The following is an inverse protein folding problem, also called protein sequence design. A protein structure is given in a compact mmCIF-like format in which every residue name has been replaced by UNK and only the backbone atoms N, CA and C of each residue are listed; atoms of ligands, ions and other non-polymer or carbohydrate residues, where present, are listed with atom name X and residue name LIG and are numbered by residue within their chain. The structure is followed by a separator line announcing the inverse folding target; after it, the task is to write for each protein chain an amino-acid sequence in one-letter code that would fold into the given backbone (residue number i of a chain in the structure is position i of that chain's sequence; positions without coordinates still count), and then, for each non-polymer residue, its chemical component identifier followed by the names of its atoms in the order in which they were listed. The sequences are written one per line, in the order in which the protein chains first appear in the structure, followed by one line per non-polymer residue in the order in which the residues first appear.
data_IF_269983441354
#
_entry.id   IF_269983441354
#
_cell.length_a   1.000
_cell.length_b   1.000
_cell.length_c   1.000
_cell.angle_alpha   90.00
_cell.angle_beta   90.00
_cell.angle_gamma   90.00
#
_symmetry.space_group_name_H-M   'P 1'
#
loop_
_entity.id
_entity.type
_entity.pdbx_description
1 polymer ?
#
# COMPACT_ATOMS: atom_id res chain seq x y z
N UNK A 1 13.14 2.48 -30.00
CA UNK A 1 11.58 2.32 -29.65
C UNK A 1 11.32 3.93 -29.86
N UNK A 2 10.68 4.73 -30.35
CA UNK A 2 10.08 6.25 -30.23
C UNK A 2 8.75 6.63 -29.74
N UNK A 3 9.62 7.04 -28.58
CA UNK A 3 8.53 7.60 -27.27
C UNK A 3 8.10 8.96 -28.12
N UNK A 4 6.82 9.28 -28.52
CA UNK A 4 5.99 10.02 -28.88
C UNK A 4 5.65 10.47 -27.97
N UNK A 5 5.81 12.13 -27.96
CA UNK A 5 5.43 12.96 -26.74
C UNK A 5 4.17 13.60 -27.46
N UNK A 6 3.29 13.25 -26.93
CA UNK A 6 1.79 13.97 -27.82
C UNK A 6 1.07 15.07 -27.24
N UNK A 7 1.49 15.52 -25.91
CA UNK A 7 0.96 16.23 -25.04
C UNK A 7 1.68 16.62 -23.79
N UNK A 8 2.04 17.39 -23.72
CA UNK A 8 2.21 18.11 -21.75
C UNK A 8 1.23 19.39 -20.96
N UNK A 9 1.43 19.43 -19.88
CA UNK A 9 0.51 20.22 -19.17
C UNK A 9 2.48 21.12 -18.27
N UNK A 10 1.77 22.58 -18.39
CA UNK A 10 2.57 23.35 -17.43
C UNK A 10 2.70 22.62 -16.31
N UNK A 11 3.63 23.06 -15.54
CA UNK A 11 3.78 22.58 -14.11
C UNK A 11 2.66 23.36 -12.85
N UNK A 12 2.27 24.95 -13.40
CA UNK A 12 1.05 25.38 -12.91
C UNK A 12 -0.05 24.50 -12.69
N UNK A 13 -0.43 23.90 -13.91
CA UNK A 13 -1.76 22.75 -13.92
C UNK A 13 -1.01 21.40 -13.09
N UNK A 14 -0.35 21.22 -11.83
CA UNK A 14 0.50 20.16 -11.37
C UNK A 14 -0.78 19.38 -10.84
N UNK A 15 -1.35 18.29 -10.56
CA UNK A 15 -1.66 17.63 -10.00
C UNK A 15 -1.72 17.67 -9.19
N UNK A 16 -0.37 17.12 -8.89
CA UNK A 16 0.61 16.26 -7.93
C UNK A 16 0.12 17.75 -7.17
N UNK A 17 0.65 19.33 -7.24
CA UNK A 17 0.80 20.08 -6.51
C UNK A 17 -0.52 20.42 -6.02
N UNK A 18 -1.33 20.02 -6.59
CA UNK A 18 -3.37 20.51 -5.98
C UNK A 18 -3.57 19.69 -4.92
N UNK A 19 -2.88 18.35 -4.82
CA UNK A 19 -2.94 16.85 -3.96
C UNK A 19 -2.40 17.58 -2.87
N UNK A 20 -0.93 17.59 -2.96
CA UNK A 20 -0.18 18.27 -2.02
C UNK A 20 -0.65 19.32 -0.89
N UNK A 21 -1.20 20.47 -1.61
CA UNK A 21 -1.31 22.22 -1.26
C UNK A 21 -2.52 21.56 -0.49
N UNK A 22 -3.63 20.84 -0.89
CA UNK A 22 -4.67 19.91 0.20
C UNK A 22 -4.89 19.06 1.24
N UNK A 23 -3.53 18.51 0.77
CA UNK A 23 -3.06 17.60 2.27
C UNK A 23 -2.12 18.51 3.40
N UNK A 24 -1.39 19.72 3.14
CA UNK A 24 -1.77 20.47 3.75
C UNK A 24 -2.61 21.24 4.58
N UNK A 25 -3.29 21.42 3.69
CA UNK A 25 -4.93 22.33 4.75
C UNK A 25 -5.33 21.18 5.31
N UNK A 26 -5.40 19.60 5.23
CA UNK A 26 -5.98 19.37 6.03
C UNK A 26 -4.94 18.54 7.26
N UNK A 27 -4.15 19.53 7.60
CA UNK A 27 -3.05 19.27 8.49
C UNK A 27 -1.99 17.88 8.39
N UNK A 28 -2.16 17.09 7.54
CA UNK A 28 -1.24 16.03 7.67
C UNK A 28 0.22 16.15 6.67
N UNK A 29 0.42 17.53 6.54
CA UNK A 29 1.60 17.27 5.84
C UNK A 29 2.82 17.92 7.14
N UNK A 30 3.08 16.67 7.50
CA UNK A 30 4.97 16.64 8.33
C UNK A 30 5.68 16.53 7.49
N UNK A 31 6.01 16.35 6.00
CA UNK A 31 7.55 15.86 5.44
C UNK A 31 6.40 15.49 4.28
N UNK A 32 7.49 15.52 3.24
CA UNK A 32 7.16 14.89 1.55
C UNK A 32 6.79 13.39 1.73
N UNK A 33 5.45 13.09 1.01
CA UNK A 33 5.16 11.22 1.08
C UNK A 33 3.82 11.31 1.30
N UNK A 34 3.19 12.29 2.10
CA UNK A 34 2.15 12.13 2.67
C UNK A 34 0.61 12.21 2.10
N UNK A 35 0.95 12.35 1.28
CA UNK A 35 -0.58 12.50 0.45
C UNK A 35 -1.20 11.00 0.29
N UNK A 36 -1.01 9.83 0.56
CA UNK A 36 -1.09 8.56 1.20
C UNK A 36 -2.41 8.80 2.06
N UNK A 37 -2.30 10.04 3.14
CA UNK A 37 -2.82 10.12 4.24
C UNK A 37 -4.15 10.98 3.72
N UNK A 38 -4.08 11.43 3.04
CA UNK A 38 -5.59 12.75 2.30
C UNK A 38 -6.21 11.15 1.64
N UNK A 39 -5.54 10.46 0.69
CA UNK A 39 -6.38 9.54 -0.13
C UNK A 39 -7.11 8.40 1.15
N UNK A 40 -6.54 8.23 2.11
CA UNK A 40 -7.28 7.37 3.16
C UNK A 40 -8.35 8.23 3.99
N UNK A 41 -8.22 9.33 4.17
CA UNK A 41 -8.97 10.62 4.87
C UNK A 41 -10.64 10.64 3.78
N UNK A 42 -10.00 10.64 2.52
CA UNK A 42 -11.01 11.18 1.49
C UNK A 42 -12.48 10.17 1.24
N UNK A 43 -12.56 9.22 1.87
CA UNK A 43 -13.48 8.46 2.34
C UNK A 43 -14.40 8.43 3.38
N UNK A 44 -14.19 9.23 4.23
CA UNK A 44 -14.90 10.04 5.33
C UNK A 44 -15.44 11.61 5.04
N UNK A 45 -15.27 11.83 3.91
CA UNK A 45 -16.21 12.93 3.51
C UNK A 45 -17.46 12.66 2.69
N UNK A 46 -18.54 13.55 2.63
CA UNK A 46 -20.46 13.04 2.32
C UNK A 46 -19.80 13.80 1.38
N UNK A 47 -19.15 14.93 0.60
CA UNK A 47 -19.25 15.66 -0.91
C UNK A 47 -19.99 16.70 -0.59
N UNK A 48 -19.81 17.48 0.58
CA UNK A 48 -20.87 18.74 0.76
C UNK A 48 -19.71 20.01 0.10
N UNK A 49 -18.64 19.77 -0.16
CA UNK A 49 -17.52 20.63 -0.31
C UNK A 49 -17.54 20.81 -2.11
N UNK A 50 -18.24 21.30 -2.75
CA UNK A 50 -18.22 21.32 -4.81
C UNK A 50 -17.29 22.08 -4.90
N UNK A 51 -16.78 23.32 -4.20
CA UNK A 51 -15.88 24.09 -4.58
C UNK A 51 -14.47 23.73 -5.62
N UNK A 52 -14.29 22.42 -5.69
CA UNK A 52 -13.04 21.79 -6.39
C UNK A 52 -13.31 21.89 -7.82
N UNK A 53 -14.72 22.04 -8.22
CA UNK A 53 -14.35 22.28 -9.73
C UNK A 53 -14.68 23.91 -10.17
N UNK A 54 -14.26 24.33 -9.37
CA UNK A 54 -13.85 25.80 -9.91
C UNK A 54 -12.28 25.94 -9.92
N UNK A 55 -11.56 24.89 -8.87
CA UNK A 55 -10.09 24.69 -8.80
C UNK A 55 -9.93 24.13 -10.57
N UNK A 56 -10.35 22.38 -10.41
CA UNK A 56 -10.02 21.97 -11.91
C UNK A 56 -10.92 21.98 -12.83
N UNK A 57 -11.00 22.69 -13.51
CA UNK A 57 -11.46 23.06 -15.04
C UNK A 57 -11.40 22.31 -15.77
N UNK A 58 -12.20 21.50 -16.50
CA UNK A 58 -12.04 20.63 -17.27
C UNK A 58 -12.56 21.73 -19.12
N UNK A 59 -11.41 21.51 -20.41
CA UNK A 59 -12.23 21.85 -21.34
C UNK A 59 -12.45 20.60 -22.71
N UNK A 60 -12.52 20.53 -23.64
CA UNK A 60 -12.76 19.34 -24.72
C UNK A 60 -11.51 18.20 -24.60
N UNK A 61 -10.07 19.20 -24.39
CA UNK A 61 -8.81 18.57 -24.80
C UNK A 61 -8.12 18.49 -24.07
N UNK A 62 -8.49 19.13 -22.63
CA UNK A 62 -7.26 19.38 -21.69
C UNK A 62 -8.22 20.18 -19.99
N UNK A 63 -7.25 19.90 -19.10
CA UNK A 63 -7.86 20.26 -17.96
C UNK A 63 -6.60 21.36 -17.79
N UNK A 64 -7.26 22.54 -16.55
CA UNK A 64 -6.78 24.01 -16.18
C UNK A 64 -6.68 23.43 -14.84
N UNK A 65 -5.56 24.20 -14.20
CA UNK A 65 -5.64 24.21 -12.34
C UNK A 65 -5.51 25.42 -12.20
N UNK A 66 -7.20 26.17 -11.63
CA UNK A 66 -7.36 27.14 -11.49
C UNK A 66 -6.65 28.30 -9.94
N UNK A 67 -5.08 28.77 -10.17
CA UNK A 67 -3.97 28.83 -8.91
C UNK A 67 -4.82 29.82 -7.82
N UNK A 68 -5.95 30.57 -8.52
CA UNK A 68 -6.69 31.53 -7.15
C UNK A 68 -7.40 30.93 -6.65
N UNK A 69 -8.55 30.04 -7.24
CA UNK A 69 -9.41 29.22 -6.87
C UNK A 69 -9.06 28.28 -5.58
N UNK A 70 -7.88 27.39 -6.54
CA UNK A 70 -7.08 26.84 -5.23
C UNK A 70 -6.14 27.48 -4.27
N UNK A 71 -5.71 28.97 -4.26
CA UNK A 71 -5.17 29.17 -3.11
C UNK A 71 -6.76 29.65 -1.94
N UNK A 72 -7.90 30.05 -2.73
CA UNK A 72 -9.11 30.64 -1.55
C UNK A 72 -9.44 28.83 -0.70
N UNK A 73 -9.00 28.16 -1.48
CA UNK A 73 -9.03 26.66 -0.50
C UNK A 73 -8.45 26.58 1.02
N UNK A 74 -7.81 27.67 1.45
CA UNK A 74 -7.30 28.08 2.67
C UNK A 74 -8.68 28.33 4.07
N UNK A 75 -9.14 29.57 2.93
CA UNK A 75 -9.96 30.15 3.31
C UNK A 75 -11.40 29.08 4.34
N UNK A 76 -11.60 28.03 4.00
CA UNK A 76 -12.45 27.05 4.01
C UNK A 76 -11.48 25.82 5.31
N UNK A 77 -10.31 25.97 5.43
CA UNK A 77 -9.52 25.05 6.04
C UNK A 77 -9.37 25.04 7.57
N UNK A 78 -9.93 24.30 8.71
CA UNK A 78 -10.09 24.37 9.81
C UNK A 78 -8.43 23.77 10.35
N UNK A 79 -8.12 23.22 9.77
CA UNK A 79 -6.17 22.93 10.22
C UNK A 79 -6.26 22.04 11.08
N UNK A 80 -7.67 21.05 11.76
CA UNK A 80 -7.40 19.99 12.11
C UNK A 80 -7.48 18.75 11.39
N UNK A 81 -6.44 18.11 12.15
CA UNK A 81 -6.40 16.60 11.57
C UNK A 81 -8.05 16.02 11.80
N UNK A 82 -8.25 15.27 10.49
CA UNK A 82 -9.90 14.61 10.72
C UNK A 82 -11.29 15.76 11.32
N UNK A 83 -10.95 16.95 11.46
CA UNK A 83 -11.70 17.41 11.11
C UNK A 83 -13.10 17.26 9.92
N UNK A 84 -13.83 18.39 10.16
CA UNK A 84 -15.43 17.92 9.15
C UNK A 84 -14.52 18.39 7.39
N UNK A 85 -14.06 19.60 7.46
CA UNK A 85 -13.62 20.48 6.42
C UNK A 85 -12.63 20.04 6.04
N UNK A 86 -11.35 18.69 6.86
CA UNK A 86 -10.27 18.19 6.25
C UNK A 86 -11.04 16.90 5.75
N UNK A 87 -12.19 15.99 6.30
CA UNK A 87 -12.54 15.22 5.37
C UNK A 87 -13.13 15.65 4.50
N UNK A 88 -13.93 16.88 3.76
CA UNK A 88 -14.60 17.49 2.88
C UNK A 88 -13.79 17.57 2.22
N UNK A 89 -12.87 18.45 2.01
CA UNK A 89 -11.58 18.53 1.14
C UNK A 89 -10.53 17.52 0.61
N UNK A 90 -10.33 16.76 1.34
CA UNK A 90 -9.91 14.97 0.96
C UNK A 90 -11.22 14.46 -0.01
N UNK A 91 -11.93 14.69 0.62
CA UNK A 91 -13.08 14.01 -0.56
C UNK A 91 -13.07 14.91 -1.67
N UNK A 92 -13.01 16.14 -2.19
CA UNK A 92 -13.27 16.48 -2.98
C UNK A 92 -11.80 16.89 -4.08
N UNK A 93 -10.85 16.77 -3.09
CA UNK A 93 -9.54 16.58 -3.95
C UNK A 93 -9.58 15.47 -4.63
N UNK A 94 -9.95 14.12 -3.98
CA UNK A 94 -9.49 12.67 -3.98
C UNK A 94 -10.83 13.27 -5.74
N UNK A 95 -11.51 13.44 -5.55
CA UNK A 95 -12.69 12.95 -6.55
C UNK A 95 -12.41 13.77 -8.34
N UNK A 96 -12.04 15.41 -8.10
CA UNK A 96 -11.41 15.62 -8.98
C UNK A 96 -9.92 15.27 -9.64
N UNK A 97 -9.15 14.31 -8.60
CA UNK A 97 -8.00 14.03 -9.04
C UNK A 97 -8.56 12.67 -9.88
N UNK A 98 -9.67 11.65 -9.06
CA UNK A 98 -10.23 10.50 -10.08
C UNK A 98 -10.86 11.24 -12.04
N UNK A 99 -11.79 12.50 -11.18
CA UNK A 99 -12.27 12.50 -12.33
C UNK A 99 -10.72 12.95 -13.46
N UNK A 100 -9.81 13.42 -13.21
CA UNK A 100 -8.83 13.92 -13.96
C UNK A 100 -7.70 12.75 -14.74
N UNK A 101 -7.50 11.53 -14.00
CA UNK A 101 -7.61 10.55 -14.17
C UNK A 101 -8.29 9.94 -15.46
N UNK A 102 -9.62 9.44 -15.14
CA UNK A 102 -10.91 9.29 -16.31
C UNK A 102 -10.34 10.20 -17.36
N UNK A 103 -10.33 11.75 -17.37
CA UNK A 103 -10.50 12.31 -18.34
C UNK A 103 -9.15 12.11 -19.46
N UNK A 104 -8.16 12.12 -18.28
CA UNK A 104 -6.60 11.74 -19.13
C UNK A 104 -6.77 10.65 -19.98
N UNK A 105 -7.45 9.59 -19.12
CA UNK A 105 -7.20 8.05 -20.00
C UNK A 105 -8.01 8.26 -21.43
N UNK A 106 -9.20 8.73 -21.45
CA UNK A 106 -10.60 9.09 -22.51
C UNK A 106 -9.93 9.88 -23.55
N UNK A 107 -9.37 10.92 -23.10
CA UNK A 107 -8.45 11.93 -24.26
C UNK A 107 -7.35 11.31 -24.68
N UNK A 108 -6.41 10.51 -24.34
CA UNK A 108 -5.32 9.63 -24.32
C UNK A 108 -6.32 8.07 -25.88
N UNK A 109 -7.01 7.82 -25.42
CA UNK A 109 -7.74 6.53 -25.85
C UNK A 109 -8.36 7.75 -27.00
N UNK A 110 -8.81 8.26 -27.33
CA UNK A 110 -9.94 9.21 -28.45
C UNK A 110 -8.97 9.59 -29.56
N UNK A 111 -7.09 10.16 -29.06
CA UNK A 111 -6.51 10.64 -29.95
C UNK A 111 -5.46 9.45 -30.91
N UNK A 112 -5.49 7.65 -30.14
CA UNK A 112 -4.63 6.77 -30.12
C UNK A 112 -4.92 5.56 -30.31
N UNK A 113 -6.45 5.05 -30.12
CA UNK A 113 -6.90 4.17 -30.31
C UNK A 113 -6.63 3.06 -29.59
N UNK A 114 -5.47 2.78 -28.32
CA UNK A 114 -4.56 2.32 -27.84
C UNK A 114 -5.38 1.43 -26.50
N UNK A 115 -5.55 0.31 -25.82
CA UNK A 115 -6.94 -0.32 -25.25
C UNK A 115 -5.61 -0.23 -23.86
N UNK A 116 -4.15 0.02 -23.96
CA UNK A 116 -3.57 -0.36 -22.99
C UNK A 116 -2.74 0.91 -22.46
N UNK A 117 -2.55 0.93 -21.35
CA UNK A 117 -2.02 2.18 -20.23
C UNK A 117 -0.66 1.57 -19.44
N UNK A 118 0.19 2.67 -19.63
CA UNK A 118 1.04 2.75 -18.77
C UNK A 118 1.12 3.64 -17.89
N UNK A 119 1.24 3.28 -16.57
CA UNK A 119 1.43 4.62 -15.59
C UNK A 119 2.99 5.20 -14.96
N UNK A 120 3.30 6.22 -14.62
CA UNK A 120 4.54 6.42 -14.18
C UNK A 120 4.04 8.28 -14.00
N UNK A 121 4.85 8.57 -12.88
CA UNK A 121 5.25 9.80 -12.13
C UNK A 121 4.29 9.58 -10.15
N UNK A 122 4.93 9.75 -9.18
CA UNK A 122 4.34 9.93 -8.12
C UNK A 122 2.89 10.03 -7.89
N UNK A 123 1.47 10.91 -8.51
CA UNK A 123 0.40 10.95 -8.58
C UNK A 123 -0.35 9.77 -9.07
N UNK A 124 0.46 8.95 -9.65
CA UNK A 124 0.01 7.43 -10.12
C UNK A 124 0.00 6.20 -8.71
N UNK A 125 0.62 6.64 -7.57
CA UNK A 125 0.46 5.83 -6.33
C UNK A 125 -0.76 6.04 -5.62
N UNK A 126 -1.57 7.19 -6.22
CA UNK A 126 -2.97 6.96 -5.72
C UNK A 126 -3.52 5.53 -6.73
N UNK A 127 -4.14 4.97 -5.51
CA UNK A 127 -4.71 3.13 -6.28
C UNK A 127 -5.94 3.58 -6.24
N UNK A 128 -7.17 4.57 -5.60
CA UNK A 128 -8.21 5.45 -5.64
C UNK A 128 -8.33 5.75 -7.37
N UNK A 129 -7.43 6.84 -7.85
CA UNK A 129 -7.61 6.81 -9.46
C UNK A 129 -7.48 6.58 -10.19
N UNK A 130 -6.49 5.07 -9.76
CA UNK A 130 -5.85 4.15 -10.98
C UNK A 130 -6.77 3.22 -11.08
N UNK A 131 -7.84 2.85 -9.78
CA UNK A 131 -8.94 1.86 -10.15
C UNK A 131 -9.87 2.69 -11.04
N UNK A 132 -10.08 4.01 -10.88
CA UNK A 132 -10.84 4.36 -11.80
C UNK A 132 -10.93 4.16 -13.25
N UNK A 133 -9.51 4.05 -13.18
CA UNK A 133 -9.34 4.05 -15.36
C UNK A 133 -9.49 2.52 -15.35
N UNK A 134 -8.66 1.59 -14.75
CA UNK A 134 -9.10 0.55 -14.88
C UNK A 134 -10.15 -0.19 -14.83
N UNK A 135 -11.43 0.56 -14.69
CA UNK A 135 -12.62 -0.09 -14.47
C UNK A 135 -13.66 0.96 -15.75
N UNK A 136 -12.68 1.32 -16.70
CA UNK A 136 -13.24 2.02 -18.20
C UNK A 136 -13.10 0.81 -19.18
N UNK A 137 -14.25 0.84 -20.03
CA UNK A 137 -14.27 -0.58 -20.69
C UNK A 137 -13.45 -0.86 -21.96
N UNK A 138 -13.05 0.61 -22.26
CA UNK A 138 -11.97 0.82 -23.42
C UNK A 138 -10.47 -0.04 -22.66
N UNK A 139 -10.16 0.07 -21.67
CA UNK A 139 -9.09 -0.21 -20.84
C UNK A 139 -8.50 -1.56 -20.86
N UNK A 140 -8.27 -2.19 -21.82
CA UNK A 140 -7.83 -3.71 -21.98
C UNK A 140 -6.93 -4.44 -20.86
N UNK A 141 -5.70 -3.43 -20.51
CA UNK A 141 -4.58 -3.36 -19.82
C UNK A 141 -4.41 -2.11 -18.96
N UNK A 142 -3.69 -2.42 -17.94
CA UNK A 142 -3.15 -1.35 -16.91
C UNK A 142 -2.09 -1.72 -15.91
N UNK A 143 -0.73 -1.06 -16.71
CA UNK A 143 0.34 -1.29 -15.70
C UNK A 143 0.34 0.28 -15.12
N UNK A 144 0.68 -0.49 -14.25
CA UNK A 144 1.60 0.87 -13.13
C UNK A 144 2.90 0.64 -12.52
N UNK A 145 3.73 1.12 -12.38
CA UNK A 145 5.02 1.15 -12.38
C UNK A 145 5.33 0.81 -10.79
N UNK A 146 5.38 0.17 -9.65
CA UNK A 146 5.38 -0.24 -8.47
C UNK A 146 6.40 1.06 -7.90
N UNK A 147 7.38 1.50 -8.07
CA UNK A 147 8.22 2.63 -7.39
C UNK A 147 7.65 3.82 -8.50
N UNK A 148 6.76 4.25 -8.84
CA UNK A 148 6.00 5.32 -9.63
C UNK A 148 6.52 7.18 -9.57
N UNK A 149 7.29 7.27 -8.25
CA UNK A 149 7.66 8.45 -7.90
C UNK A 149 8.95 8.44 -8.44
N UNK A 150 9.82 9.62 -7.73
CA UNK A 150 11.23 9.91 -8.71
C UNK A 150 11.77 8.53 -8.46
N UNK A 151 12.05 7.77 -7.50
CA UNK A 151 12.73 6.66 -7.36
C UNK A 151 13.21 5.54 -8.45
N UNK A 152 12.10 5.36 -9.10
CA UNK A 152 11.55 4.92 -10.70
C UNK A 152 12.17 5.17 -11.21
N UNK A 153 12.55 6.61 -11.77
CA UNK A 153 13.43 7.44 -12.59
C UNK A 153 14.28 6.66 -13.09
N UNK A 154 15.07 6.51 -12.19
CA UNK A 154 16.54 5.63 -12.38
C UNK A 154 16.70 4.35 -13.15
N UNK A 155 15.50 3.66 -13.14
CA UNK A 155 15.16 2.84 -14.16
C UNK A 155 14.94 3.25 -15.50
N UNK A 156 13.93 4.27 -15.53
CA UNK A 156 14.06 4.52 -16.98
C UNK A 156 14.78 5.35 -17.87
N UNK A 157 15.85 6.15 -16.85
CA UNK A 157 17.01 6.18 -17.38
C UNK A 157 18.11 5.18 -18.16
N UNK A 158 18.29 4.15 -16.86
CA UNK A 158 19.25 3.17 -17.44
C UNK A 158 18.37 2.58 -18.60
N UNK A 159 16.84 2.14 -18.96
CA UNK A 159 16.55 1.63 -19.90
C UNK A 159 17.02 2.25 -21.16
N UNK A 160 16.86 3.73 -21.36
CA UNK A 160 16.92 4.56 -22.52
C UNK A 160 18.41 5.08 -22.75
N UNK A 161 19.37 4.84 -21.77
CA UNK A 161 20.46 4.47 -22.48
C UNK A 161 20.86 3.23 -23.14
N UNK A 162 20.48 2.20 -22.26
CA UNK A 162 20.91 0.58 -22.87
C UNK A 162 20.16 0.81 -24.47
N UNK A 163 18.61 1.28 -24.29
CA UNK A 163 18.28 1.13 -26.05
C UNK A 163 19.29 1.68 -26.86
N UNK A 164 19.78 2.97 -26.13
CA UNK A 164 20.45 3.74 -27.39
C UNK A 164 22.19 2.99 -28.02
N UNK A 165 22.46 2.61 -26.60
CA UNK A 165 23.59 1.87 -27.01
C UNK A 165 23.35 0.40 -27.76
N UNK A 166 22.70 -0.24 -27.25
CA UNK A 166 22.67 -1.59 -27.94
C UNK A 166 21.17 -1.89 -28.71
N UNK A 167 20.41 -1.03 -29.11
CA UNK A 167 19.57 -0.65 -30.31
C UNK A 167 18.33 -1.74 -29.69
N UNK A 168 18.17 -2.83 -28.79
CA UNK A 168 17.24 -2.84 -28.62
C UNK A 168 16.73 -3.00 -26.63
N UNK A 169 15.45 -3.42 -26.54
CA UNK A 169 14.98 -3.58 -25.03
C UNK A 169 15.33 -4.39 -24.31
N UNK A 170 16.19 -4.18 -23.19
CA UNK A 170 16.66 -4.72 -22.13
C UNK A 170 15.30 -6.12 -21.90
N UNK A 171 15.94 -7.40 -21.81
CA UNK A 171 15.21 -8.33 -21.70
C UNK A 171 14.89 -8.19 -19.99
N UNK A 172 13.85 -7.67 -19.05
CA UNK A 172 13.60 -7.51 -18.22
C UNK A 172 12.53 -8.69 -17.59
N UNK A 173 13.08 -9.70 -16.90
CA UNK A 173 11.59 -10.29 -16.06
C UNK A 173 10.99 -9.56 -14.84
N UNK A 174 10.05 -9.01 -14.63
CA UNK A 174 9.34 -8.13 -14.19
C UNK A 174 9.63 -8.82 -12.48
N UNK A 175 10.09 -8.10 -11.89
CA UNK A 175 10.18 -8.11 -10.70
C UNK A 175 10.56 -6.76 -9.86
N UNK A 176 9.48 -6.80 -8.83
CA UNK A 176 10.04 -6.25 -7.39
C UNK A 176 11.05 -5.95 -6.81
N UNK A 177 11.32 -7.37 -6.25
CA UNK A 177 12.18 -7.75 -5.36
C UNK A 177 13.93 -7.40 -5.63
N UNK A 178 14.33 -6.54 -6.10
CA UNK A 178 15.33 -5.78 -6.68
C UNK A 178 16.62 -5.13 -5.32
N UNK A 179 16.11 -5.33 -3.57
CA UNK A 179 16.50 -4.80 -2.44
C UNK A 179 17.81 -6.21 -2.09
N UNK A 180 18.18 -5.33 -1.21
CA UNK A 180 19.31 -6.47 -0.33
C UNK A 180 18.49 -7.87 0.48
N UNK A 181 18.97 -9.22 0.45
CA UNK A 181 18.67 -10.34 0.88
C UNK A 181 19.62 -10.51 2.06
N UNK A 182 18.81 -11.36 2.77
CA UNK A 182 19.79 -12.49 4.01
C UNK A 182 20.04 -13.74 3.37
N UNK A 183 21.47 -14.29 3.70
CA UNK A 183 21.83 -15.49 3.55
C UNK A 183 21.39 -15.96 5.05
N UNK A 184 20.74 -17.32 5.17
CA UNK A 184 20.39 -17.76 6.87
C UNK A 184 21.94 -18.10 7.52
N UNK A 185 22.83 -18.09 7.37
CA UNK A 185 24.14 -18.12 8.23
C UNK A 185 24.66 -17.18 8.64
N UNK A 186 23.90 -15.69 8.12
CA UNK A 186 24.56 -13.85 8.40
C UNK A 186 23.75 -13.69 9.32
N UNK A 187 21.88 -14.45 9.20
CA UNK A 187 21.09 -14.19 10.12
C UNK A 187 21.15 -14.89 11.72
N UNK A 188 21.92 -16.43 11.35
CA UNK A 188 22.20 -17.25 12.59
C UNK A 188 23.42 -16.86 13.50
N UNK A 189 24.41 -16.19 12.81
CA UNK A 189 25.44 -15.77 12.99
C UNK A 189 24.93 -14.27 13.57
N UNK A 190 24.38 -13.46 13.18
CA UNK A 190 24.01 -12.30 14.23
C UNK A 190 23.02 -12.31 15.40
N UNK A 191 22.44 -13.47 14.99
CA UNK A 191 21.46 -13.83 16.54
C UNK A 191 22.19 -14.39 17.46
N UNK A 192 23.20 -15.43 17.14
CA UNK A 192 24.32 -15.63 18.40
C UNK A 192 24.85 -14.50 18.75
N UNK A 193 25.57 -13.81 17.98
CA UNK A 193 26.23 -12.80 18.56
C UNK A 193 25.73 -11.71 19.31
N UNK A 194 24.51 -11.36 19.18
CA UNK A 194 23.56 -10.23 20.04
C UNK A 194 22.58 -11.28 21.41
N UNK A 195 22.83 -13.14 21.21
CA UNK A 195 22.43 -13.30 22.15
C UNK A 195 20.72 -13.22 22.09
N UNK A 196 20.34 -13.55 21.39
CA UNK A 196 18.82 -13.49 20.66
C UNK A 196 18.12 -14.88 20.53
N UNK A 197 17.71 -15.28 21.38
CA UNK A 197 16.44 -16.25 21.09
C UNK A 197 15.95 -16.53 20.19
N UNK A 198 15.79 -17.71 19.37
CA UNK A 198 15.61 -17.88 17.94
C UNK A 198 15.12 -19.64 18.01
N UNK A 199 14.19 -20.06 17.31
CA UNK A 199 13.66 -21.32 16.50
C UNK A 199 14.05 -21.45 15.38
N UNK A 200 14.91 -22.74 14.59
CA UNK A 200 14.38 -22.78 12.83
C UNK A 200 13.23 -23.48 13.06
N UNK A 201 13.19 -23.26 11.98
CA UNK A 201 11.26 -24.34 11.18
C UNK A 201 11.40 -24.29 9.92
N UNK A 202 11.58 -25.74 10.28
CA UNK A 202 11.15 -26.22 8.48
C UNK A 202 10.25 -25.72 7.68
N UNK A 203 9.05 -25.41 8.08
CA UNK A 203 7.90 -24.77 7.39
C UNK A 203 7.84 -23.42 7.43
N UNK A 204 8.21 -22.74 7.29
CA UNK A 204 8.17 -21.24 7.97
C UNK A 204 6.62 -20.64 7.49
N UNK A 205 6.19 -21.02 6.51
CA UNK A 205 4.89 -20.73 5.75
C UNK A 205 3.71 -21.25 6.44
N UNK A 206 3.47 -22.48 7.03
CA UNK A 206 2.60 -22.81 7.77
C UNK A 206 2.79 -22.38 9.22
N UNK A 207 3.93 -22.97 9.88
CA UNK A 207 3.98 -21.81 11.50
C UNK A 207 3.83 -20.21 11.25
N UNK A 208 3.97 -19.68 10.26
CA UNK A 208 3.13 -17.87 9.91
C UNK A 208 1.79 -18.08 9.55
N UNK A 209 1.35 -18.97 9.19
CA UNK A 209 -0.33 -18.97 9.15
C UNK A 209 -0.91 -19.32 10.42
N UNK A 210 -0.41 -20.64 11.14
CA UNK A 210 -0.73 -21.01 12.63
C UNK A 210 -1.07 -20.12 13.80
N UNK A 211 0.13 -18.63 13.66
CA UNK A 211 0.66 -17.75 14.37
C UNK A 211 -0.21 -16.98 13.93
N UNK A 212 -0.57 -16.36 12.21
CA UNK A 212 -1.59 -15.25 11.81
C UNK A 212 -3.11 -15.77 12.33
N UNK A 213 -3.66 -17.19 12.34
CA UNK A 213 -4.20 -17.92 12.59
C UNK A 213 -5.34 -17.87 13.75
N UNK A 214 -3.96 -17.49 15.01
CA UNK A 214 -4.24 -17.32 16.26
C UNK A 214 -4.60 -15.81 16.52
N UNK A 215 -4.69 -15.33 15.89
CA UNK A 215 -4.25 -14.12 16.04
C UNK A 215 -3.29 -13.03 16.46
N UNK A 216 -2.14 -13.90 16.00
CA UNK A 216 -0.66 -13.17 16.34
C UNK A 216 -0.63 -12.10 15.32
N UNK A 217 0.19 -11.50 15.37
CA UNK A 217 0.91 -9.74 14.67
C UNK A 217 2.13 -10.67 13.91
N UNK A 218 2.46 -10.69 13.20
CA UNK A 218 4.09 -11.39 12.58
C UNK A 218 4.33 -10.42 11.93
N UNK A 219 6.35 -10.30 11.87
CA UNK A 219 6.64 -10.08 11.20
C UNK A 219 7.34 -10.97 10.01
N UNK A 220 7.26 -10.90 8.59
CA UNK A 220 7.70 -11.48 7.92
C UNK A 220 8.91 -10.94 6.66
N UNK A 221 9.85 -11.28 7.30
CA UNK A 221 11.05 -11.15 6.02
C UNK A 221 11.45 -12.00 5.18
N UNK A 222 11.19 -12.07 4.49
CA UNK A 222 11.95 -13.35 2.78
C UNK A 222 12.30 -12.57 1.67
N UNK A 223 13.31 -13.16 1.86
CA UNK A 223 14.20 -13.21 0.18
C UNK A 223 14.79 -11.62 -0.08
N UNK A 224 14.88 -11.34 -1.34
CA UNK A 224 14.93 -9.79 -1.74
C UNK A 224 14.32 -8.73 -0.94
N UNK A 225 14.47 -7.77 -0.74
CA UNK A 225 13.38 -6.65 -0.43
C UNK A 225 12.68 -6.14 -1.81
N UNK A 226 11.35 -5.48 -1.17
CA UNK A 226 11.13 -4.86 -2.68
C UNK A 226 11.08 -3.83 -3.15
N UNK A 227 11.17 -2.82 -4.37
CA UNK A 227 11.93 -1.65 -4.83
C UNK A 227 9.82 -1.23 -4.73
N UNK A 228 9.85 -0.07 -4.72
CA UNK A 228 9.02 1.20 -4.26
C UNK A 228 8.22 1.02 -2.57
N UNK A 229 7.40 2.10 -2.57
CA UNK A 229 7.16 2.42 -1.49
C UNK A 229 5.95 1.48 -0.61
N UNK A 230 6.05 0.32 -1.20
CA UNK A 230 4.86 -0.86 -0.61
C UNK A 230 5.82 -1.75 -0.43
N UNK A 231 5.14 -2.74 1.22
CA UNK A 231 5.41 -3.94 0.86
C UNK A 231 4.96 -4.99 0.04
N UNK A 232 5.49 -5.87 -0.36
CA UNK A 232 4.44 -7.04 -0.99
C UNK A 232 5.08 -8.47 -1.10
N UNK A 233 5.56 -8.75 0.61
CA UNK A 233 5.38 -9.76 0.85
C UNK A 233 6.52 -10.58 1.22
N UNK A 234 7.53 -9.26 1.17
CA UNK A 234 9.20 -10.04 1.39
C UNK A 234 9.88 -8.95 2.73
N UNK A 235 9.09 -7.82 3.11
CA UNK A 235 9.12 -6.77 4.29
C UNK A 235 7.87 -6.67 5.02
N UNK A 236 7.22 -7.26 5.47
CA UNK A 236 5.90 -7.33 5.67
C UNK A 236 5.23 -7.45 7.17
N UNK A 237 4.58 -6.66 7.49
CA UNK A 237 3.69 -6.77 8.59
C UNK A 237 2.90 -7.77 8.33
N UNK A 238 2.17 -9.02 8.91
CA UNK A 238 0.88 -9.80 8.82
C UNK A 238 -0.07 -9.80 9.46
N UNK A 239 -1.16 -9.99 9.47
CA UNK A 239 -1.96 -10.66 10.58
C UNK A 239 -3.20 -10.80 9.76
N UNK A 240 -4.03 -11.40 10.52
CA UNK A 240 -5.79 -12.12 9.94
C UNK A 240 -6.01 -10.83 9.89
N UNK A 241 -6.97 -11.01 8.58
CA UNK A 241 -7.97 -9.82 7.84
C UNK A 241 -9.34 -9.83 8.82
N UNK A 242 -9.96 -10.58 10.06
CA UNK A 242 -10.62 -11.15 10.48
C UNK A 242 -11.39 -10.48 11.22
N UNK A 243 -10.43 -9.48 12.01
CA UNK A 243 -11.49 -8.81 13.24
C UNK A 243 -10.31 -7.32 12.96
N UNK A 244 -11.78 -6.69 13.33
CA UNK A 244 -11.18 -5.10 13.51
C UNK A 244 -10.25 -4.50 14.61
N UNK A 245 -10.36 -5.57 15.86
CA UNK A 245 -9.64 -5.34 16.99
C UNK A 245 -7.48 -5.85 16.38
N UNK A 246 -7.65 -6.58 15.32
CA UNK A 246 -6.46 -7.19 14.92
C UNK A 246 -6.42 -5.20 14.26
N UNK A 247 -6.79 -4.98 13.20
CA UNK A 247 -6.53 -3.26 12.37
C UNK A 247 -6.01 -2.59 13.80
N UNK A 248 -6.92 -2.75 14.66
CA UNK A 248 -6.76 -1.35 15.46
C UNK A 248 -5.45 -1.51 16.48
N UNK A 249 -4.61 -2.80 16.57
CA UNK A 249 -3.79 -3.14 17.59
C UNK A 249 -2.56 -3.25 15.77
N UNK A 250 -2.65 -3.24 14.98
CA UNK A 250 -1.89 -3.10 13.57
C UNK A 250 -1.40 -1.33 13.75
N UNK A 251 -2.53 -0.64 13.62
CA UNK A 251 -2.26 0.80 13.64
C UNK A 251 -1.77 1.26 14.33
N UNK A 252 -2.16 0.62 16.01
CA UNK A 252 -0.96 1.18 17.42
C UNK A 252 0.05 0.79 17.32
N UNK A 253 0.76 -0.30 16.58
CA UNK A 253 2.09 -0.95 16.34
C UNK A 253 2.68 -0.03 15.20
N UNK A 254 1.71 0.99 14.24
CA UNK A 254 1.93 1.38 13.32
C UNK A 254 2.62 3.13 13.68
N UNK A 255 1.99 3.07 15.08
CA UNK A 255 1.92 4.53 15.70
C UNK A 255 1.06 5.58 15.16
N UNK A 256 0.18 5.23 13.81
CA UNK A 256 -0.65 6.13 13.11
C UNK A 256 -1.82 5.86 13.93
N UNK A 257 -2.58 6.97 12.87
CA UNK A 257 -3.89 7.35 12.81
C UNK A 257 -5.14 6.27 12.58
N UNK A 258 -5.77 6.18 13.85
CA UNK A 258 -6.90 4.96 13.55
C UNK A 258 -7.12 4.40 12.24
N UNK A 259 -7.71 5.96 11.35
CA UNK A 259 -8.44 5.71 10.28
C UNK A 259 -7.60 5.06 8.87
N UNK A 260 -6.31 5.05 9.38
CA UNK A 260 -5.96 4.71 8.15
C UNK A 260 -6.02 3.43 7.58
N UNK A 261 -6.03 2.95 6.38
CA UNK A 261 -6.82 1.72 6.10
C UNK A 261 -5.67 0.72 6.29
N UNK A 262 -5.67 -0.23 5.99
CA UNK A 262 -4.98 -1.66 5.94
C UNK A 262 -4.95 -2.48 4.47
N UNK A 263 -3.95 -3.49 3.75
CA UNK A 263 -3.85 -3.67 2.41
C UNK A 263 -4.19 -5.56 2.86
N UNK A 264 -5.41 -5.80 2.11
CA UNK A 264 -4.45 -6.84 1.48
C UNK A 264 -3.74 -7.98 0.77
N UNK A 265 -3.25 -9.13 0.73
CA UNK A 265 -3.07 -9.72 0.14
C UNK A 265 -3.46 -11.09 0.24
N UNK A 266 -3.71 -11.31 -1.20
CA UNK A 266 -5.29 -12.39 -1.46
C UNK A 266 -4.56 -13.02 -2.60
N UNK A 267 -4.61 -14.06 -2.77
CA UNK A 267 -4.50 -15.45 -3.47
C UNK A 267 -5.30 -15.19 -5.00
N UNK A 268 -4.65 -14.52 -6.20
CA UNK A 268 -4.91 -13.84 -7.75
C UNK A 268 -6.24 -15.16 -7.93
N UNK A 269 -5.89 -16.24 -7.95
CA UNK A 269 -7.25 -17.23 -8.39
C UNK A 269 -8.69 -17.13 -7.03
N UNK A 270 -8.34 -16.48 -6.32
CA UNK A 270 -9.40 -16.02 -5.38
C UNK A 270 -10.17 -14.50 -4.84
N UNK A 271 -9.58 -13.33 -5.78
CA UNK A 271 -9.69 -12.20 -6.00
C UNK A 271 -10.93 -12.15 -6.49
N UNK A 272 -11.85 -12.76 -7.56
CA UNK A 272 -12.78 -12.10 -8.03
C UNK A 272 -13.85 -12.68 -7.34
N UNK A 273 -13.53 -13.32 -6.40
CA UNK A 273 -14.49 -14.06 -5.64
C UNK A 273 -15.11 -12.92 -4.46
N UNK A 274 -14.05 -12.09 -4.25
CA UNK A 274 -14.29 -11.99 -2.61
C UNK A 274 -14.07 -9.70 -2.95
N UNK A 275 -13.84 -9.46 -4.29
CA UNK A 275 -13.02 -8.21 -4.78
C UNK A 275 -14.37 -8.07 -5.99
N UNK A 276 -14.84 -7.11 -6.19
CA UNK A 276 -16.08 -6.88 -7.38
C UNK A 276 -15.23 -6.74 -8.41
N UNK A 277 -13.90 -6.74 -8.58
CA UNK A 277 -12.57 -6.82 -10.11
C UNK A 277 -11.83 -8.01 -10.16
N UNK A 278 -11.61 -8.71 -11.61
CA UNK A 278 -10.64 -9.85 -11.60
C UNK A 278 -9.66 -9.03 -11.98
N UNK A 279 -9.14 -8.17 -12.23
CA UNK A 279 -7.69 -7.41 -12.67
C UNK A 279 -6.44 -7.64 -11.68
N UNK A 280 -5.70 -8.01 -12.37
CA UNK A 280 -4.61 -8.40 -11.34
C UNK A 280 -4.15 -7.07 -10.49
N UNK A 281 -3.52 -6.91 -9.48
CA UNK A 281 -3.30 -5.94 -8.80
C UNK A 281 -1.97 -6.66 -8.14
N UNK A 282 -0.90 -7.19 -8.67
CA UNK A 282 0.63 -7.55 -8.17
C UNK A 282 1.44 -6.37 -6.52
N UNK A 283 0.93 -5.09 -7.08
CA UNK A 283 1.73 -4.59 -6.56
C UNK A 283 0.80 -3.43 -5.46
N UNK A 284 -0.38 -3.71 -4.97
CA UNK A 284 -1.17 -2.81 -4.42
C UNK A 284 -1.43 -1.71 -4.71
N UNK A 285 -1.37 -1.63 -5.73
CA UNK A 285 -1.56 0.39 -6.65
C UNK A 285 -3.33 0.14 -7.65
N UNK A 286 -4.00 -0.77 -7.30
CA UNK A 286 -5.55 -0.45 -7.38
C UNK A 286 -6.04 -0.83 -6.23
N UNK A 287 -7.29 0.04 -5.94
CA UNK A 287 -8.64 0.08 -5.25
C UNK A 287 -9.27 -0.87 -5.68
N UNK A 288 -10.24 -1.78 -4.99
CA UNK A 288 -11.30 -2.47 -5.35
C UNK A 288 -12.56 -2.34 -4.49
N UNK A 289 -13.26 -3.03 -4.69
CA UNK A 289 -14.54 -2.78 -3.74
C UNK A 289 -14.53 -4.68 -3.54
N UNK A 290 -14.74 -4.50 -2.11
CA UNK A 290 -14.68 -5.77 -0.73
C UNK A 290 -16.37 -5.73 -1.49
N UNK A 291 -16.79 -6.94 -1.74
CA UNK A 291 -18.06 -7.59 -2.41
C UNK A 291 -19.18 -7.40 -0.80
N UNK A 292 -20.32 -6.98 -0.66
CA UNK A 292 -20.86 -6.60 0.31
C UNK A 292 -21.12 -8.21 1.54
N UNK A 293 -21.25 -8.97 0.80
CA UNK A 293 -21.74 -10.46 1.67
C UNK A 293 -19.94 -10.67 2.33
N UNK A 294 -19.00 -10.43 1.93
CA UNK A 294 -17.47 -10.77 2.62
C UNK A 294 -17.10 -9.77 3.63
N UNK A 295 -17.55 -8.65 3.53
CA UNK A 295 -17.02 -7.01 4.26
C UNK A 295 -16.62 -7.86 5.84
N UNK A 296 -18.38 -8.03 5.99
CA UNK A 296 -18.30 -8.49 7.75
C UNK A 296 -17.34 -9.74 7.87
N UNK A 297 -16.81 -10.77 7.21
CA UNK A 297 -15.58 -11.43 6.83
C UNK A 297 -14.77 -11.18 7.35
N UNK A 298 -13.75 -10.21 6.56
CA UNK A 298 -12.88 -9.01 6.73
C UNK A 298 -12.81 -7.80 7.09
N UNK A 299 -13.10 -7.63 7.85
CA UNK A 299 -13.18 -5.91 8.43
C UNK A 299 -12.05 -5.16 8.64
N UNK A 300 -11.23 -6.18 8.66
CA UNK A 300 -9.50 -4.95 9.55
C UNK A 300 -8.85 -4.45 7.85
N UNK A 301 -9.34 -5.24 6.70
CA UNK A 301 -8.58 -4.70 5.85
C UNK A 301 -10.13 -4.01 4.67
N UNK A 302 -11.24 -3.96 5.03
CA UNK A 302 -12.32 -3.67 4.79
C UNK A 302 -12.14 -1.96 4.79
N UNK A 303 -12.13 -0.61 4.17
CA UNK A 303 -12.14 0.60 4.74
C UNK A 303 -13.33 0.94 4.81
N UNK A 304 -13.93 2.53 5.14
CA UNK A 304 -15.49 2.59 5.76
C UNK A 304 -16.35 3.10 4.61
N UNK A 305 -15.88 2.95 3.33
CA UNK A 305 -16.33 3.04 2.25
C UNK A 305 -16.40 1.56 1.41
N UNK A 306 -16.47 0.75 1.90
CA UNK A 306 -16.55 -1.15 1.40
C UNK A 306 -15.05 -0.97 0.39
N UNK A 307 -14.02 -0.20 0.17
CA UNK A 307 -13.16 -0.47 -0.59
C UNK A 307 -11.95 -0.76 0.23
N UNK A 308 -11.03 -1.27 -0.55
CA UNK A 308 -9.45 -2.14 -0.53
C UNK A 308 -8.46 -1.93 -1.29
N UNK A 309 -7.57 -1.73 -1.15
CA UNK A 309 -6.06 -1.60 -1.73
C UNK A 309 -5.75 -2.97 -2.10
N UNK A 310 -5.88 -3.70 -2.72
CA UNK A 310 -5.70 -5.15 -2.63
C UNK A 310 -4.37 -5.83 -3.38
N UNK A 311 -3.21 -6.72 -2.89
CA UNK A 311 -2.28 -7.29 -3.61
C UNK A 311 -3.16 -8.44 -4.29
N UNK A 312 -3.04 -8.43 -5.10
CA UNK A 312 -2.83 -10.46 -5.83
C UNK A 312 -1.75 -11.09 -6.04
N UNK A 313 -1.75 -12.04 -5.58
CA UNK A 313 -0.19 -13.01 -5.14
C UNK A 313 -0.35 -14.18 -5.56
N UNK A 314 0.35 -14.53 -6.66
CA UNK A 314 0.57 -15.85 -7.21
C UNK A 314 1.72 -16.70 -7.32
N UNK A 315 1.63 -17.96 -6.93
CA UNK A 315 2.81 -18.39 -7.04
C UNK A 315 4.02 -18.67 -7.93
N UNK A 316 3.71 -17.91 -9.07
CA UNK A 316 4.89 -17.75 -10.05
C UNK A 316 5.63 -16.31 -9.62
N UNK A 317 4.93 -15.38 -8.72
CA UNK A 317 5.40 -13.99 -8.51
C UNK A 317 6.10 -14.39 -7.33
N UNK A 318 5.51 -14.68 -6.10
CA UNK A 318 6.13 -15.15 -4.95
C UNK A 318 5.56 -16.39 -3.94
N UNK A 319 6.66 -16.99 -4.32
CA UNK A 319 6.38 -18.63 -3.79
C UNK A 319 6.05 -18.73 -2.37
N UNK A 320 6.85 -18.59 -1.78
CA UNK A 320 7.09 -18.61 -0.05
C UNK A 320 5.17 -17.86 0.62
N UNK A 321 5.02 -16.67 -0.39
CA UNK A 321 4.36 -15.80 0.33
C UNK A 321 2.91 -16.49 -0.37
N UNK A 322 2.60 -16.73 -1.05
CA UNK A 322 1.83 -17.54 -1.87
C UNK A 322 1.35 -18.63 -1.04
N UNK A 323 2.47 -19.27 -0.72
CA UNK A 323 1.87 -20.47 0.29
C UNK A 323 2.18 -20.34 1.52
N UNK A 324 2.27 -19.24 2.13
CA UNK A 324 2.08 -18.57 3.84
C UNK A 324 0.13 -18.41 3.42
N UNK A 325 -0.12 -17.95 2.49
CA UNK A 325 -1.49 -16.69 2.27
C UNK A 325 -2.35 -18.52 2.03
N UNK A 326 -1.92 -19.72 1.34
CA UNK A 326 -2.81 -20.76 0.52
C UNK A 326 -2.97 -21.65 2.24
N UNK A 327 -1.96 -21.82 3.10
CA UNK A 327 -1.88 -22.41 4.53
C UNK A 327 -2.58 -21.68 5.14
N UNK A 328 -2.67 -20.54 5.73
CA UNK A 328 -3.59 -19.54 5.82
C UNK A 328 -4.88 -19.57 5.65
N UNK A 329 -5.35 -20.03 4.34
CA UNK A 329 -6.45 -20.54 3.68
C UNK A 329 -7.06 -21.44 4.00
N UNK A 330 -6.23 -22.68 4.43
CA UNK A 330 -6.74 -24.04 4.94
C UNK A 330 -7.24 -24.04 6.04
N UNK A 331 -6.94 -23.45 7.12
CA UNK A 331 -6.53 -22.95 9.03
C UNK A 331 -8.12 -22.09 8.54
N UNK A 332 -8.55 -21.26 8.17
CA UNK A 332 -9.21 -20.26 8.37
C UNK A 332 -10.51 -20.05 7.17
N UNK A 333 -10.50 -20.06 5.99
CA UNK A 333 -11.39 -20.52 4.94
C UNK A 333 -11.22 -18.75 4.56
N UNK A 334 -10.25 -17.91 5.01
CA UNK A 334 -10.09 -16.92 4.26
C UNK A 334 -8.38 -16.71 3.31
N UNK A 335 -8.96 -16.47 2.29
CA UNK A 335 -7.56 -16.61 0.91
C UNK A 335 -6.92 -15.11 0.98
N UNK A 336 -6.21 -14.82 2.16
CA UNK A 336 -5.80 -13.59 1.95
C UNK A 336 -5.11 -13.23 3.68
N UNK A 337 -4.44 -12.46 3.65
CA UNK A 337 -4.13 -12.02 5.00
C UNK A 337 -4.04 -10.48 4.92
N UNK A 338 -3.78 -9.91 6.22
CA UNK A 338 -3.75 -8.18 6.16
C UNK A 338 -2.40 -8.02 5.82
N UNK A 339 -1.64 -6.95 4.71
CA UNK A 339 -0.32 -6.92 4.69
C UNK A 339 -0.04 -5.50 5.26
N UNK A 340 1.11 -5.07 5.63
CA UNK A 340 1.22 -3.77 5.94
C UNK A 340 3.14 -3.39 5.57
N UNK A 341 3.82 -2.47 5.85
CA UNK A 341 5.11 -2.63 5.40
C UNK A 341 5.46 -2.75 7.14
N UNK A 342 7.00 -3.47 7.01
CA UNK A 342 7.91 -3.94 8.22
C UNK A 342 8.55 -2.86 8.67
N UNK A 343 7.82 -1.97 9.38
CA UNK A 343 8.89 -0.28 10.05
C UNK A 343 7.67 -0.06 11.11
N UNK A 344 8.32 0.60 11.65
CA UNK A 344 7.58 1.79 12.89
C UNK A 344 8.08 3.29 12.36
N UNK A 345 6.57 3.93 13.41
CA UNK A 345 6.55 5.10 12.65
C UNK A 345 8.10 6.06 12.40
N UNK A 346 8.13 6.51 11.24
CA UNK A 346 9.24 7.73 10.84
C UNK A 346 10.35 6.57 10.46
N UNK A 347 10.37 5.08 10.40
CA UNK A 347 11.39 4.61 9.42
C UNK A 347 11.23 4.14 8.64
N UNK A 348 12.00 4.12 7.40
CA UNK A 348 11.80 3.08 6.11
C UNK A 348 11.60 2.08 6.35
N UNK A 349 11.34 1.14 5.54
CA UNK A 349 11.14 -0.52 5.02
C UNK A 349 12.46 -0.77 5.57
N UNK A 350 11.93 -1.83 6.85
CA UNK A 350 13.64 -2.64 7.25
C UNK A 350 14.18 -3.01 6.01
N UNK A 351 15.72 -3.01 5.95
CA UNK A 351 16.51 -3.57 5.35
C UNK A 351 17.61 -4.22 5.69
N UNK A 352 17.86 -4.84 6.88
CA UNK A 352 19.29 -5.07 7.71
C UNK A 352 18.43 -6.08 8.59
N UNK A 353 19.47 -7.01 8.80
CA UNK A 353 18.69 -7.90 9.93
C UNK A 353 18.87 -7.10 11.28
N UNK A 354 19.30 -6.36 11.64
CA UNK A 354 19.30 -5.49 12.67
C UNK A 354 17.91 -4.72 12.89
N UNK A 355 17.64 -3.86 11.47
CA UNK A 355 16.70 -3.49 11.68
C UNK A 355 15.24 -4.33 11.77
N UNK A 356 15.06 -5.77 11.10
CA UNK A 356 14.55 -6.47 11.22
C UNK A 356 13.99 -7.02 12.98
N UNK A 357 14.79 -6.73 13.95
CA UNK A 357 15.05 -7.27 15.08
C UNK A 357 14.89 -5.72 15.82
N UNK A 358 15.29 -4.56 15.48
CA UNK A 358 15.08 -3.41 16.38
C UNK A 358 13.57 -3.21 15.73
N UNK A 359 12.77 -3.82 14.60
CA UNK A 359 11.68 -3.67 14.22
C UNK A 359 10.12 -4.44 15.74
N UNK A 360 10.88 -5.34 15.68
CA UNK A 360 10.32 -6.73 16.53
C UNK A 360 9.92 -6.22 18.10
N UNK A 361 10.92 -5.45 18.56
CA UNK A 361 10.86 -5.46 19.79
C UNK A 361 10.95 -3.94 20.04
N UNK A 362 10.74 -2.86 18.75
CA UNK A 362 10.09 -1.43 19.22
C UNK A 362 8.62 -1.26 19.05
N UNK A 363 7.95 -2.13 18.08
CA UNK A 363 6.65 -2.11 17.65
C UNK A 363 5.60 -3.00 18.05
N UNK A 364 5.69 -3.89 19.31
CA UNK A 364 4.87 -4.62 19.85
C UNK A 364 4.31 -6.20 18.93
N UNK A 365 5.22 -6.91 17.69
CA UNK A 365 5.14 -7.43 16.97
C UNK A 365 5.20 -9.07 17.81
N UNK A 366 4.46 -9.91 17.78
CA UNK A 366 4.29 -11.21 18.44
C UNK A 366 5.78 -12.08 18.39
N UNK A 367 5.72 -11.79 16.91
CA UNK A 367 6.96 -12.59 16.39
C UNK A 367 7.52 -11.80 14.83
N UNK A 368 8.80 -12.43 14.88
CA UNK A 368 8.94 -12.04 13.39
C UNK A 368 9.62 -13.31 12.58
N UNK A 369 9.67 -13.98 11.11
CA UNK A 369 10.56 -14.74 10.42
C UNK A 369 11.50 -13.95 9.89
N UNK A 370 12.58 -14.50 9.89
CA UNK A 370 13.40 -14.16 8.73
C UNK A 370 14.27 -15.49 8.22
N UNK A 371 13.63 -15.69 7.00
CA UNK A 371 13.99 -16.79 6.09
C UNK A 371 13.24 -17.90 7.19
N UNK A 372 13.94 -18.99 7.66
CA UNK A 372 13.77 -20.32 8.59
C UNK A 372 13.59 -20.14 9.70
N UNK A 373 13.89 -18.52 10.01
CA UNK A 373 14.44 -18.27 11.71
C UNK A 373 13.03 -17.95 12.08
N UNK A 374 12.83 -18.54 13.08
CA UNK A 374 11.63 -17.64 14.09
C UNK A 374 12.30 -16.97 15.41
N UNK A 375 11.56 -15.73 15.58
CA UNK A 375 12.51 -15.21 16.62
C UNK A 375 10.44 -14.70 17.35
N UNK A 376 10.45 -15.15 18.61
CA UNK A 376 9.59 -14.53 19.18
C UNK A 376 9.87 -13.62 20.23
N UNK A 377 8.76 -12.44 20.50
CA UNK A 377 8.50 -11.27 21.33
C UNK A 377 8.58 -11.90 22.38
N UNK A 378 9.87 -11.87 23.26
CA UNK A 378 9.94 -12.54 24.68
C UNK A 378 9.21 -11.28 25.76
N UNK A 379 9.28 -10.12 25.46
CA UNK A 379 8.56 -9.04 26.16
C UNK A 379 7.02 -9.17 26.18
N UNK A 380 6.02 -9.80 25.46
CA UNK A 380 5.00 -10.02 25.33
C UNK A 380 4.79 -11.21 25.90
N UNK A 381 6.05 -12.43 26.26
CA UNK A 381 5.48 -13.25 27.10
C UNK A 381 5.36 -13.32 28.10
N UNK A 382 6.29 -12.24 29.22
CA UNK A 382 5.94 -11.70 30.53
C UNK A 382 4.72 -11.31 30.77
N UNK A 383 4.17 -10.55 29.79
CA UNK A 383 3.03 -9.13 30.08
C UNK A 383 1.87 -10.99 30.11
N UNK A 384 1.52 -11.73 30.08
CA UNK A 384 0.79 -12.39 30.29
C UNK A 384 0.70 -13.05 31.70
N UNK A 385 1.26 -13.06 32.99
CA UNK A 385 1.57 -12.96 33.91
C UNK A 385 1.34 -12.12 34.93
N UNK A 386 1.24 -10.83 34.71
CA UNK A 386 0.99 -9.58 35.82
C UNK A 386 -0.50 -9.18 34.87
N UNK A 387 -1.30 -9.72 34.10
CA UNK A 387 -2.22 -8.40 33.69
C UNK A 387 -3.45 -9.12 34.73
N UNK A 388 -3.54 -10.01 35.07
CA UNK A 388 -4.57 -10.89 36.06
C UNK A 388 -4.63 -10.07 37.51
N UNK A 389 -3.75 -9.19 38.11
CA UNK A 389 -3.53 -8.84 39.36
C UNK A 389 -4.05 -7.23 39.07
N UNK A 390 -4.02 -7.22 38.00
CA UNK A 390 -4.33 -5.61 37.77
C UNK A 390 -5.97 -5.09 37.64
N UNK A 391 -6.52 -6.51 37.03
CA UNK A 391 -8.16 -6.43 36.74
C UNK A 391 -8.35 -6.57 38.21
N UNK A 392 -7.88 -7.14 38.93
CA UNK A 392 -8.92 -7.62 40.58
C UNK A 392 -8.77 -6.42 41.70
N UNK A 393 -7.74 -5.47 41.04
CA UNK A 393 -7.32 -3.80 41.50
C UNK A 393 -8.49 -3.09 40.90
N UNK A 394 -9.27 -3.13 40.41
CA UNK A 394 -10.53 -2.06 39.62
C UNK A 394 -11.54 -2.61 39.65
N UNK A 395 -12.04 -4.19 40.36
CA UNK A 395 -13.49 -4.43 40.63
C UNK A 395 -14.01 -4.05 41.95
#
# INVERSE_FOLDING_TARGET
MTITKLYNYDVKNSLGHLYTYVTSLCGLYSHIGQEGKTMGLASYGTGKISIIDSVLKFNSNSYFVDREAMRALKDIADKGIFSENSKELAYAVQKALERAFVFLADDLHKRTGNPNFCFAGGVTLNCNANGKVSELDFVKKLYIQPGANDAGAAVGAAMILHIGDVGTRPVVKEQVYLGPSFKPQDVETYLVQESIAFTKVNNPELEAAKLINNGKIIGWCQGAMEFGPRALGNRSILAAPTSASIRDKVNVIKQRESWRPLAPSVLAEQSSTWFTSDTESPFMLLTMTVRPEFRARVPAITHVDGTARVQTVTESFNKPYYSLIKEYFKLSGVPMVLNTSLNTKGKPIVSSIKDCIECLYESGLDAIFIGNVLIRNALLSKETVDLREEMEALS
#
